data_IF_833118498736
#
_entry.id   IF_833118498736
#
_cell.length_a   1.000
_cell.length_b   1.000
_cell.length_c   1.000
_cell.angle_alpha   90.00
_cell.angle_beta   90.00
_cell.angle_gamma   90.00
#
_symmetry.space_group_name_H-M   'P 1'
#
loop_
_entity.id
_entity.type
_entity.pdbx_description
1 polymer ?
#
# COMPACT_ATOMS: atom_id res chain seq x y z
N UNK A 1 -39.30 -11.22 -28.00
CA UNK A 1 -38.95 -9.99 -27.12
C UNK A 1 -38.66 -9.93 -25.58
N UNK A 2 -37.83 -9.76 -25.30
CA UNK A 2 -37.78 -9.58 -23.98
C UNK A 2 -37.93 -8.30 -23.61
N UNK A 3 -38.23 -7.88 -22.76
CA UNK A 3 -38.04 -6.37 -21.85
C UNK A 3 -37.04 -6.11 -21.63
N UNK A 4 -36.39 -4.83 -22.47
CA UNK A 4 -34.90 -4.36 -21.90
C UNK A 4 -35.20 -4.05 -20.03
N UNK A 5 -33.81 -4.65 -19.30
CA UNK A 5 -34.55 -4.05 -18.03
C UNK A 5 -34.05 -2.98 -17.92
N UNK A 6 -34.90 -2.88 -16.98
CA UNK A 6 -34.75 -1.37 -16.72
C UNK A 6 -33.93 -0.87 -15.79
N UNK A 7 -33.05 -0.13 -16.35
CA UNK A 7 -31.71 0.61 -15.50
C UNK A 7 -32.00 -0.18 -14.09
N UNK A 8 -30.75 -1.39 -14.20
CA UNK A 8 -30.80 -1.66 -12.29
C UNK A 8 -30.01 -0.16 -11.39
N UNK A 9 -31.12 0.27 -10.56
CA UNK A 9 -31.05 0.81 -9.30
C UNK A 9 -29.46 0.43 -9.00
N UNK A 10 -28.39 1.49 -8.62
CA UNK A 10 -27.11 1.10 -8.21
C UNK A 10 -27.33 -0.24 -7.09
N UNK A 11 -26.43 -1.53 -7.54
CA UNK A 11 -26.91 -2.21 -6.39
C UNK A 11 -26.36 -1.87 -5.06
N UNK A 12 -26.72 -1.40 -3.97
CA UNK A 12 -26.29 -0.70 -2.66
C UNK A 12 -24.85 -1.89 -2.04
N UNK A 13 -24.07 -1.18 -2.42
CA UNK A 13 -22.28 -1.97 -1.92
C UNK A 13 -21.66 -0.90 -0.77
N UNK A 14 -22.14 -1.96 0.60
CA UNK A 14 -21.80 -1.79 1.26
C UNK A 14 -20.52 -1.20 1.90
N UNK A 15 -19.74 -2.01 1.39
CA UNK A 15 -18.06 -1.31 1.70
C UNK A 15 -18.23 -0.37 1.10
N UNK A 16 -18.47 0.87 -0.41
CA UNK A 16 -18.08 1.68 -0.77
C UNK A 16 -18.73 2.79 0.17
N UNK A 17 -20.07 2.07 0.75
CA UNK A 17 -21.65 2.95 1.77
C UNK A 17 -19.89 3.49 3.11
N UNK A 18 -19.33 2.35 3.31
CA UNK A 18 -18.08 2.67 4.44
C UNK A 18 -17.12 3.20 4.03
N UNK A 19 -16.36 3.29 3.10
CA UNK A 19 -15.60 4.28 2.99
C UNK A 19 -16.04 5.96 2.53
N UNK A 20 -17.38 5.78 2.14
CA UNK A 20 -18.17 7.12 1.66
C UNK A 20 -18.42 7.97 3.84
N UNK A 21 -18.74 7.17 4.39
CA UNK A 21 -19.15 7.05 5.75
C UNK A 21 -17.69 7.78 6.73
N UNK A 22 -16.92 7.16 6.30
CA UNK A 22 -15.06 7.67 6.58
C UNK A 22 -14.65 8.83 5.81
N UNK A 23 -14.68 8.95 4.71
CA UNK A 23 -14.35 10.19 4.04
C UNK A 23 -14.91 11.26 4.58
N UNK A 24 -16.23 11.01 4.58
CA UNK A 24 -17.16 12.44 5.42
C UNK A 24 -16.93 12.62 7.05
N UNK A 25 -16.78 11.69 7.59
CA UNK A 25 -16.39 11.86 8.92
C UNK A 25 -14.61 12.42 8.93
N UNK A 26 -13.88 11.73 7.99
CA UNK A 26 -12.40 12.73 8.16
C UNK A 26 -12.44 14.05 8.02
N UNK A 27 -13.41 14.28 7.00
CA UNK A 27 -13.51 15.99 6.20
C UNK A 27 -13.90 16.52 7.73
N UNK A 28 -14.96 16.06 8.10
CA UNK A 28 -15.85 17.10 8.86
C UNK A 28 -15.11 16.96 10.63
N UNK A 29 -13.96 16.33 11.17
CA UNK A 29 -13.51 16.02 12.11
C UNK A 29 -12.30 17.04 11.53
N UNK A 30 -12.10 17.51 11.03
CA UNK A 30 -10.63 18.59 10.85
C UNK A 30 -9.29 17.73 10.47
N UNK A 31 -9.46 16.01 10.92
CA UNK A 31 -8.51 15.14 10.40
C UNK A 31 -7.98 15.39 9.77
N UNK A 32 -8.33 16.31 8.54
CA UNK A 32 -7.76 16.03 6.98
C UNK A 32 -7.01 17.15 7.34
N UNK A 33 -5.02 17.19 7.73
CA UNK A 33 -4.54 17.98 7.87
C UNK A 33 -3.12 18.00 8.25
N UNK A 34 -2.64 17.21 6.94
CA UNK A 34 -1.13 17.06 6.20
C UNK A 34 -1.25 17.46 4.83
N UNK A 35 -1.11 19.08 4.57
CA UNK A 35 -1.37 19.66 3.37
C UNK A 35 0.60 19.45 2.69
N UNK A 36 0.26 18.04 1.78
CA UNK A 36 2.00 18.22 1.36
C UNK A 36 1.93 17.70 -0.06
N UNK A 37 2.92 17.03 -0.28
CA UNK A 37 3.26 16.21 -1.73
C UNK A 37 2.41 14.80 -1.30
N UNK A 38 1.53 14.99 -1.81
CA UNK A 38 1.23 13.00 -2.00
C UNK A 38 2.02 12.67 -2.83
N UNK A 39 2.10 11.26 -2.69
CA UNK A 39 2.65 10.42 -3.56
C UNK A 39 4.72 10.51 -3.76
N UNK A 40 4.82 11.11 -2.36
CA UNK A 40 6.11 11.45 -2.46
C UNK A 40 6.99 10.57 -3.22
N UNK A 41 7.65 10.81 -4.50
CA UNK A 41 8.43 9.81 -4.88
C UNK A 41 10.04 9.90 -4.49
N UNK A 42 10.59 8.58 -4.21
CA UNK A 42 11.98 8.36 -4.14
C UNK A 42 12.56 7.60 -4.46
N UNK A 43 13.75 7.50 -4.49
CA UNK A 43 15.16 6.81 -5.11
C UNK A 43 15.95 6.55 -4.29
N UNK A 44 16.42 5.16 -4.25
CA UNK A 44 17.88 4.85 -3.72
C UNK A 44 18.47 3.91 -4.40
N UNK A 45 19.95 4.30 -4.10
CA UNK A 45 20.29 3.00 -5.17
C UNK A 45 22.03 3.04 -4.26
N UNK A 46 22.99 1.94 -4.30
CA UNK A 46 24.19 1.82 -3.55
C UNK A 46 24.64 0.61 -4.09
N UNK A 47 25.85 0.65 -4.24
CA UNK A 47 26.44 -0.15 -5.17
C UNK A 47 26.44 -2.43 -4.46
N UNK A 48 26.09 -2.99 -5.54
CA UNK A 48 25.51 -4.16 -5.06
C UNK A 48 24.04 -4.61 -5.02
N UNK A 49 23.16 -3.29 -4.82
CA UNK A 49 22.02 -3.32 -4.55
C UNK A 49 21.37 -3.24 -5.43
N UNK A 50 20.15 -3.87 -5.62
CA UNK A 50 18.96 -3.57 -6.17
C UNK A 50 18.36 -1.87 -6.57
N UNK A 51 18.35 -0.99 -7.58
CA UNK A 51 17.86 0.32 -7.46
C UNK A 51 16.40 -0.01 -6.77
N UNK A 52 15.94 1.09 -5.77
CA UNK A 52 14.82 0.76 -5.31
C UNK A 52 14.02 2.18 -5.76
N UNK A 53 12.70 2.02 -6.00
CA UNK A 53 12.52 3.16 -6.51
C UNK A 53 10.87 2.97 -5.54
N UNK A 54 10.10 4.12 -5.11
CA UNK A 54 9.07 4.07 -4.14
C UNK A 54 8.55 5.25 -4.07
N UNK A 55 6.95 5.24 -3.07
CA UNK A 55 6.35 6.27 -2.92
C UNK A 55 5.88 6.12 -1.93
N UNK A 56 6.06 7.55 -0.53
CA UNK A 56 5.58 7.72 0.50
C UNK A 56 4.00 8.19 0.24
N UNK A 57 3.05 7.73 0.58
CA UNK A 57 1.73 8.19 0.56
C UNK A 57 1.68 9.81 0.60
N UNK A 58 2.07 10.58 1.74
CA UNK A 58 2.19 11.83 2.00
C UNK A 58 3.45 12.58 2.54
N UNK A 59 3.75 13.67 1.96
CA UNK A 59 5.07 14.34 2.79
C UNK A 59 4.68 16.02 3.29
N UNK A 60 4.84 16.45 4.00
CA UNK A 60 4.86 16.94 4.76
C UNK A 60 6.26 17.96 4.98
N UNK A 61 6.12 19.48 5.23
CA UNK A 61 7.49 20.48 5.94
C UNK A 61 8.69 19.83 5.36
N UNK A 62 8.54 20.32 3.75
CA UNK A 62 9.78 20.54 2.70
C UNK A 62 10.31 18.41 2.82
N UNK A 63 9.19 17.38 3.23
CA UNK A 63 9.70 16.24 3.22
C UNK A 63 10.21 15.20 4.13
N UNK A 64 10.63 15.95 5.56
CA UNK A 64 10.56 16.12 6.94
C UNK A 64 9.83 15.13 7.86
N UNK A 65 8.64 15.52 7.65
CA UNK A 65 7.39 14.23 7.57
C UNK A 65 6.58 13.46 6.55
N UNK A 66 6.90 12.65 6.94
CA UNK A 66 5.89 11.57 6.21
C UNK A 66 4.52 11.04 7.24
N UNK A 67 3.35 10.40 5.90
CA UNK A 67 2.33 9.90 6.39
C UNK A 67 2.37 8.37 5.26
N UNK A 68 2.13 7.40 6.37
CA UNK A 68 1.68 6.37 5.33
C UNK A 68 0.09 6.00 6.17
N UNK A 69 -0.78 5.75 5.64
CA UNK A 69 -2.47 5.74 5.46
C UNK A 69 -2.10 3.77 5.58
N UNK A 70 -3.20 3.39 6.36
CA UNK A 70 -3.43 1.61 5.65
C UNK A 70 -4.83 1.51 6.29
N UNK A 71 -5.81 1.17 5.43
CA UNK A 71 -6.80 0.94 5.62
C UNK A 71 -7.28 -0.79 6.24
N UNK A 72 -7.67 -0.97 7.35
CA UNK A 72 -7.54 -2.20 7.75
C UNK A 72 -8.58 -2.49 8.97
N UNK A 73 -9.62 -3.93 8.81
CA UNK A 73 -10.21 -4.33 9.88
C UNK A 73 -9.10 -4.81 11.30
N UNK A 74 -8.42 -4.78 11.52
CA UNK A 74 -7.21 -4.98 12.94
C UNK A 74 -5.80 -4.42 12.20
N UNK A 75 -6.19 -2.80 12.77
CA UNK A 75 -5.28 -1.92 12.88
C UNK A 75 -4.04 -2.21 13.79
N UNK A 76 -4.68 -3.01 14.86
CA UNK A 76 -2.98 -3.59 15.77
C UNK A 76 -2.17 -4.78 15.29
N UNK A 77 -2.48 -4.99 14.10
CA UNK A 77 -1.62 -6.11 13.65
C UNK A 77 -0.29 -5.03 12.96
N UNK A 78 -0.46 -3.50 12.63
CA UNK A 78 0.95 -3.00 12.07
C UNK A 78 1.48 -2.14 13.11
N UNK A 79 1.97 -3.50 14.21
CA UNK A 79 3.53 -3.51 15.18
C UNK A 79 4.58 -2.94 14.23
N UNK A 80 5.31 -2.28 15.07
CA UNK A 80 6.58 -1.71 14.60
C UNK A 80 7.34 -3.36 14.11
N UNK A 81 7.50 -4.18 14.18
CA UNK A 81 8.14 -5.78 13.84
C UNK A 81 7.45 -5.91 12.07
N UNK A 82 5.90 -5.42 12.52
CA UNK A 82 5.34 -5.78 10.57
C UNK A 82 5.78 -4.34 9.80
N UNK A 83 5.95 -3.47 10.38
CA UNK A 83 5.81 -2.41 9.39
C UNK A 83 7.67 -1.90 9.16
N UNK A 84 8.65 -2.84 10.03
CA UNK A 84 10.09 -2.37 10.09
C UNK A 84 10.64 -2.02 8.82
N UNK A 85 10.22 -2.88 8.04
CA UNK A 85 11.01 -3.69 6.66
C UNK A 85 10.04 -1.87 5.82
N UNK A 86 9.03 -1.66 5.57
CA UNK A 86 8.55 -0.93 4.88
C UNK A 86 8.83 0.70 5.35
N UNK A 87 9.25 0.71 6.37
CA UNK A 87 9.44 2.68 7.34
C UNK A 87 10.78 2.18 6.87
N UNK A 88 11.56 1.82 7.48
CA UNK A 88 13.20 1.61 7.39
C UNK A 88 13.59 2.05 5.74
N UNK A 89 12.57 1.13 4.67
CA UNK A 89 13.19 1.58 3.69
C UNK A 89 12.76 3.17 2.93
N UNK A 90 11.83 3.22 3.48
CA UNK A 90 11.53 4.90 3.17
C UNK A 90 11.97 5.54 3.61
N UNK A 91 12.96 5.50 5.23
CA UNK A 91 13.94 6.49 6.01
C UNK A 91 15.10 6.51 4.90
N UNK A 92 15.58 5.04 4.36
CA UNK A 92 16.72 5.27 3.47
C UNK A 92 16.58 5.73 2.22
N UNK A 93 15.28 5.93 1.47
CA UNK A 93 15.15 6.52 0.27
C UNK A 93 14.71 8.22 0.56
N UNK A 94 14.60 8.74 1.65
CA UNK A 94 14.02 10.11 1.76
C UNK A 94 14.92 10.26 3.36
N UNK A 95 16.15 10.83 3.11
CA UNK A 95 17.29 11.16 4.65
C UNK A 95 17.01 12.14 5.09
N UNK A 96 15.51 13.12 4.37
CA UNK A 96 15.38 14.33 4.79
C UNK A 96 14.33 14.12 6.00
N UNK A 97 13.87 12.69 5.60
CA UNK A 97 12.54 12.57 6.60
C UNK A 97 12.75 11.81 8.11
N UNK A 98 12.47 12.57 8.76
CA UNK A 98 12.48 12.48 10.65
C UNK A 98 11.93 11.21 11.04
N UNK A 99 10.83 11.24 10.58
CA UNK A 99 9.24 11.02 10.95
C UNK A 99 8.05 10.35 10.28
N UNK A 100 7.80 9.43 10.18
CA UNK A 100 6.66 8.83 9.86
C UNK A 100 5.70 8.49 10.45
N UNK A 101 4.55 8.79 9.97
CA UNK A 101 3.04 9.14 10.82
C UNK A 101 2.38 7.77 10.34
N UNK A 102 2.53 6.96 10.56
CA UNK A 102 1.56 5.66 10.36
C UNK A 102 -0.14 6.06 10.90
N UNK A 103 -0.82 6.35 9.66
CA UNK A 103 -2.46 6.34 10.02
C UNK A 103 -2.97 5.04 10.15
N UNK A 104 -3.49 4.44 10.45
CA UNK A 104 -4.54 2.81 10.57
C UNK A 104 -6.07 4.03 10.39
N UNK A 105 -6.55 3.33 9.97
CA UNK A 105 -8.10 3.75 9.44
C UNK A 105 -8.86 2.66 9.54
N UNK A 106 -9.67 2.27 11.01
CA UNK A 106 -10.49 1.09 10.80
C UNK A 106 -11.22 1.04 9.63
N UNK A 107 -12.16 -0.13 9.21
CA UNK A 107 -13.02 -0.46 8.59
C UNK A 107 -13.99 -0.69 9.54
N UNK A 108 -15.11 -0.09 9.59
CA UNK A 108 -16.15 0.08 10.48
C UNK A 108 -16.93 -1.56 10.43
N UNK A 109 -17.13 -2.16 11.38
CA UNK A 109 -17.29 -3.82 11.41
C UNK A 109 -19.09 -3.85 11.81
N UNK A 110 -19.66 -2.25 11.25
CA UNK A 110 -21.03 -2.56 11.62
C UNK A 110 -22.15 -2.76 9.99
N UNK A 111 -22.74 -3.95 10.08
CA UNK A 111 -23.85 -4.20 8.68
C UNK A 111 -24.52 -3.23 8.53
N UNK A 112 -24.95 -3.30 7.55
CA UNK A 112 -26.65 -2.95 6.99
C UNK A 112 -27.59 -3.69 7.35
N UNK A 113 -28.72 -2.76 8.36
CA UNK A 113 -29.85 -3.05 8.44
C UNK A 113 -30.95 -4.04 7.61
N UNK A 114 -31.82 -4.79 8.22
CA UNK A 114 -33.24 -5.18 7.25
C UNK A 114 -33.54 -3.76 6.51
N UNK A 115 -33.81 -3.77 5.63
CA UNK A 115 -34.13 -2.34 5.02
C UNK A 115 -33.85 -1.08 5.32
N UNK A 116 -32.75 -1.00 5.32
CA UNK A 116 -31.73 0.25 5.72
C UNK A 116 -31.54 0.72 3.79
N UNK A 117 -31.85 2.04 3.97
CA UNK A 117 -31.32 2.39 2.39
C UNK A 117 -29.92 2.36 2.61
N UNK A 118 -28.77 2.86 1.82
CA UNK A 118 -27.78 3.20 1.73
C UNK A 118 -27.22 4.37 2.32
N UNK A 119 -28.00 5.76 2.30
CA UNK A 119 -27.62 6.90 2.93
C UNK A 119 -27.68 6.78 4.66
N UNK A 120 -28.87 5.94 4.89
CA UNK A 120 -29.63 5.73 6.11
C UNK A 120 -28.05 5.10 6.84
N UNK A 121 -27.28 3.98 5.99
CA UNK A 121 -26.35 3.25 6.35
C UNK A 121 -25.14 4.11 6.60
N UNK A 122 -24.77 4.68 5.61
CA UNK A 122 -24.26 5.37 5.22
C UNK A 122 -23.61 6.59 6.93
N UNK A 123 -24.98 7.36 6.97
CA UNK A 123 -25.40 8.52 7.96
C UNK A 123 -25.09 7.66 9.40
N UNK A 124 -25.31 6.43 9.75
CA UNK A 124 -25.23 5.92 10.93
C UNK A 124 -24.01 5.53 11.12
N UNK A 125 -23.32 5.44 10.31
CA UNK A 125 -21.80 4.87 10.73
C UNK A 125 -20.76 6.24 10.85
N UNK A 126 -21.50 7.22 10.16
CA UNK A 126 -21.05 8.24 9.72
C UNK A 126 -20.83 8.81 11.81
N UNK A 127 -22.51 8.94 12.37
CA UNK A 127 -22.30 9.21 13.29
C UNK A 127 -21.61 8.21 14.52
N UNK A 128 -21.26 7.21 14.11
CA UNK A 128 -20.61 6.39 14.97
C UNK A 128 -19.55 7.07 14.83
N UNK A 129 -18.75 6.92 13.93
CA UNK A 129 -17.25 7.25 13.60
C UNK A 129 -17.24 8.90 14.11
N UNK A 130 -18.22 10.07 14.68
CA UNK A 130 -17.49 11.15 14.71
C UNK A 130 -17.94 11.11 16.18
N UNK A 131 -18.62 9.83 17.03
CA UNK A 131 -19.15 9.83 18.38
C UNK A 131 -18.01 9.36 18.90
N UNK A 132 -16.52 8.56 17.90
CA UNK A 132 -15.28 8.21 18.81
C UNK A 132 -14.47 7.80 17.66
N UNK A 133 -13.96 9.22 17.40
CA UNK A 133 -13.20 9.23 16.31
C UNK A 133 -11.44 8.26 16.23
N UNK A 134 -11.46 8.09 17.62
CA UNK A 134 -10.11 7.70 17.98
C UNK A 134 -10.13 6.01 17.74
N UNK A 135 -11.50 5.16 18.23
CA UNK A 135 -11.62 4.31 17.89
C UNK A 135 -11.64 3.71 15.73
N UNK A 136 -11.59 4.63 15.17
CA UNK A 136 -11.44 4.80 13.50
C UNK A 136 -9.83 4.70 13.44
N UNK A 137 -9.52 6.48 13.56
CA UNK A 137 -8.14 7.01 13.37
C UNK A 137 -7.21 6.99 14.11
N UNK A 138 -6.37 5.97 13.76
CA UNK A 138 -5.20 5.55 14.62
C UNK A 138 -3.94 6.20 14.35
N UNK A 139 -3.01 7.40 14.91
CA UNK A 139 -1.88 7.74 14.40
C UNK A 139 -0.87 7.11 15.28
N UNK A 140 0.17 6.46 14.92
CA UNK A 140 1.48 5.99 15.28
C UNK A 140 2.77 6.36 14.66
N UNK A 141 3.17 7.47 15.61
CA UNK A 141 4.12 7.67 15.07
C UNK A 141 5.99 7.03 15.62
N UNK A 142 6.45 6.74 14.31
CA UNK A 142 7.62 6.59 13.84
C UNK A 142 8.94 7.55 13.71
N UNK A 143 9.75 7.43 14.45
CA UNK A 143 10.72 8.78 14.35
C UNK A 143 12.13 7.41 13.33
N UNK A 144 12.98 8.06 12.56
CA UNK A 144 14.26 7.81 12.14
C UNK A 144 15.20 7.23 13.02
N UNK A 145 15.20 7.32 13.96
CA UNK A 145 16.19 6.88 14.82
C UNK A 145 15.94 5.67 15.64
N UNK A 146 14.75 5.33 15.52
CA UNK A 146 14.35 4.08 15.89
C UNK A 146 14.68 2.94 15.30
N UNK A 147 15.00 3.33 13.81
CA UNK A 147 15.50 1.97 12.78
C UNK A 147 16.72 1.84 12.45
N UNK A 148 17.57 0.66 12.85
CA UNK A 148 18.93 0.53 12.05
C UNK A 148 18.72 0.63 10.75
N UNK A 149 18.90 1.71 10.36
CA UNK A 149 19.25 1.62 8.90
C UNK A 149 20.38 0.88 7.83
N UNK A 150 21.67 0.64 8.54
CA UNK A 150 22.49 0.01 8.39
C UNK A 150 21.76 -1.64 7.82
N UNK A 151 21.35 -2.02 8.75
CA UNK A 151 20.79 -3.38 8.89
C UNK A 151 19.30 -3.95 7.78
N UNK A 152 18.90 -2.51 7.48
CA UNK A 152 18.09 -2.25 6.26
C UNK A 152 18.58 -2.76 5.13
N UNK A 153 20.15 -2.09 5.18
CA UNK A 153 21.03 -1.56 3.85
C UNK A 153 21.40 -2.98 3.88
N UNK A 154 21.49 -4.24 4.69
CA UNK A 154 22.61 -5.18 4.54
C UNK A 154 21.53 -6.02 4.17
N UNK A 155 20.03 -5.96 4.62
CA UNK A 155 19.25 -6.57 4.10
C UNK A 155 18.86 -6.21 2.97
N UNK A 156 18.59 -5.21 2.37
CA UNK A 156 18.99 -5.19 0.66
C UNK A 156 19.67 -5.78 0.03
N UNK A 157 21.60 -5.85 0.53
CA UNK A 157 22.18 -6.18 -0.20
C UNK A 157 22.03 -8.12 -0.06
N UNK A 158 21.63 -8.40 0.84
CA UNK A 158 21.54 -9.97 0.71
C UNK A 158 19.90 -10.38 0.32
N UNK A 159 19.12 -9.62 -0.06
CA UNK A 159 18.02 -9.79 -1.16
C UNK A 159 18.72 -9.62 -2.82
N UNK A 160 19.29 -8.67 -2.64
CA UNK A 160 20.50 -8.39 -4.05
C UNK A 160 20.69 -9.51 -4.62
N UNK A 161 21.69 -10.44 -3.25
CA UNK A 161 22.34 -11.62 -3.89
C UNK A 161 21.61 -12.69 -3.58
N UNK A 162 20.54 -13.21 -3.03
CA UNK A 162 19.36 -14.06 -3.22
C UNK A 162 19.00 -14.10 -4.72
N UNK A 163 18.20 -12.99 -5.27
CA UNK A 163 17.53 -12.68 -6.37
C UNK A 163 18.87 -12.92 -7.42
N UNK A 164 20.06 -12.89 -7.51
CA UNK A 164 20.73 -12.95 -8.83
C UNK A 164 21.57 -14.41 -8.65
N UNK A 165 21.23 -15.42 -7.79
CA UNK A 165 21.76 -16.62 -6.95
C UNK A 165 20.79 -17.57 -7.89
N UNK A 166 19.40 -16.56 -7.40
CA UNK A 166 18.31 -17.52 -8.03
C UNK A 166 18.11 -17.22 -9.46
N UNK A 167 18.19 -16.00 -9.95
CA UNK A 167 17.87 -15.76 -11.78
C UNK A 167 19.64 -16.14 -12.63
N UNK A 168 20.60 -17.28 -11.91
CA UNK A 168 21.60 -17.84 -12.68
C UNK A 168 21.25 -19.18 -12.69
N UNK A 169 20.39 -19.55 -11.44
CA UNK A 169 19.67 -21.38 -11.44
C UNK A 169 19.03 -21.15 -12.07
N UNK A 170 18.17 -20.12 -12.60
CA UNK A 170 16.88 -20.28 -13.62
C UNK A 170 15.81 -20.26 -12.90
N UNK A 171 14.32 -21.20 -13.43
CA UNK A 171 13.23 -21.15 -12.89
C UNK A 171 13.21 -22.01 -11.57
N UNK A 172 14.39 -23.25 -11.20
CA UNK A 172 14.63 -23.83 -10.06
C UNK A 172 15.12 -23.11 -9.46
N UNK A 173 15.81 -21.94 -9.41
CA UNK A 173 16.39 -21.21 -8.40
C UNK A 173 15.12 -20.20 -7.67
N UNK A 174 14.31 -20.72 -7.82
CA UNK A 174 12.82 -19.98 -7.12
C UNK A 174 11.97 -20.90 -6.77
N UNK A 175 12.42 -21.21 -5.45
CA UNK A 175 11.45 -22.16 -4.82
C UNK A 175 9.78 -21.79 -4.44
N UNK A 176 9.02 -22.43 -4.17
CA UNK A 176 7.61 -21.81 -4.12
C UNK A 176 7.13 -21.97 -2.29
N UNK A 177 7.06 -20.82 -2.14
CA UNK A 177 6.71 -20.19 -0.67
C UNK A 177 5.28 -20.81 -0.06
N UNK A 178 4.62 -22.26 -0.30
CA UNK A 178 3.22 -22.45 0.18
C UNK A 178 2.46 -21.90 1.16
N UNK A 179 3.51 -21.33 1.95
CA UNK A 179 2.52 -20.98 3.21
C UNK A 179 2.21 -19.33 2.61
N UNK A 180 2.52 -18.80 1.93
CA UNK A 180 2.44 -17.19 1.32
C UNK A 180 1.44 -17.24 0.21
N UNK A 181 0.69 -18.31 -0.06
CA UNK A 181 -0.45 -18.58 -0.97
C UNK A 181 -1.44 -18.18 -0.44
N UNK A 182 -1.65 -17.78 0.61
CA UNK A 182 -3.06 -17.72 1.57
C UNK A 182 -3.33 -16.26 2.23
N UNK A 183 -2.63 -15.42 2.09
CA UNK A 183 -1.91 -14.80 3.24
C UNK A 183 -1.67 -13.67 2.21
N UNK A 184 -2.52 -12.33 2.69
CA UNK A 184 -3.18 -12.13 3.52
C UNK A 184 -4.97 -12.53 2.68
N UNK A 185 -4.58 -12.80 1.42
CA UNK A 185 -5.62 -13.25 0.13
C UNK A 185 -5.11 -14.59 -0.57
N UNK A 186 -5.80 -15.37 -1.01
CA UNK A 186 -5.05 -16.04 -2.50
C UNK A 186 -4.59 -15.61 -3.61
N UNK A 187 -3.18 -16.02 -3.22
CA UNK A 187 -2.67 -15.56 -4.82
C UNK A 187 -3.39 -16.14 -5.82
N UNK A 188 -3.26 -14.86 -6.63
CA UNK A 188 -3.47 -14.98 -7.81
C UNK A 188 -2.80 -15.99 -9.05
N UNK A 189 -1.95 -16.19 -8.60
CA UNK A 189 -1.07 -17.52 -10.04
C UNK A 189 -0.94 -18.98 -8.93
N UNK A 190 -2.30 -18.97 -7.92
CA UNK A 190 -2.04 -20.19 -7.45
C UNK A 190 -3.37 -21.01 -8.56
N UNK A 191 -3.90 -21.10 -9.31
CA UNK A 191 -4.29 -21.96 -9.97
C UNK A 191 -3.48 -22.67 -11.09
N UNK A 192 -2.70 -21.37 -11.44
CA UNK A 192 -1.16 -21.82 -12.15
C UNK A 192 -0.39 -22.76 -11.76
N UNK A 193 -0.26 -22.42 -10.32
CA UNK A 193 1.02 -23.69 -9.46
C UNK A 193 -0.16 -24.73 -9.44
N UNK A 194 -1.28 -24.72 -9.12
CA UNK A 194 -1.79 -25.96 -9.17
C UNK A 194 -2.14 -26.89 -10.03
N UNK A 195 -2.29 -26.58 -11.28
CA UNK A 195 -2.33 -27.05 -12.82
C UNK A 195 -1.05 -27.33 -13.22
N UNK A 196 -0.32 -26.42 -12.81
CA UNK A 196 1.38 -26.68 -14.27
C UNK A 196 0.56 -26.26 -15.03
N UNK A 197 -0.16 -25.71 -15.41
CA UNK A 197 -0.47 -25.10 -17.10
C UNK A 197 -0.64 -23.33 -16.78
N UNK A 198 -0.30 -22.82 -17.47
CA UNK A 198 -0.16 -21.01 -17.87
C UNK A 198 -1.59 -20.92 -18.78
N UNK A 199 -2.02 -20.45 -18.76
CA UNK A 199 -3.34 -20.00 -19.19
C UNK A 199 -3.06 -18.32 -20.16
N UNK A 200 -2.63 -18.92 -21.48
CA UNK A 200 -2.47 -17.39 -21.50
C UNK A 200 -3.85 -16.42 -21.74
N UNK A 201 -5.21 -16.95 -21.99
CA UNK A 201 -6.31 -16.08 -21.63
C UNK A 201 -6.63 -15.53 -20.57
N UNK A 202 -5.91 -15.64 -19.73
CA UNK A 202 -5.82 -15.43 -17.92
C UNK A 202 -4.30 -15.03 -17.62
N UNK A 203 -3.23 -15.43 -18.22
CA UNK A 203 -2.02 -14.47 -17.50
C UNK A 203 -0.82 -14.19 -19.02
N UNK A 204 -0.75 -12.93 -18.95
CA UNK A 204 0.12 -12.23 -19.94
C UNK A 204 1.10 -11.98 -19.26
N UNK A 205 2.32 -12.31 -19.99
CA UNK A 205 3.40 -11.68 -19.88
C UNK A 205 3.81 -10.16 -20.68
N UNK A 206 4.10 -9.59 -19.17
CA UNK A 206 4.52 -7.97 -19.18
C UNK A 206 5.47 -7.57 -20.85
N UNK A 207 5.01 -7.34 -21.36
CA UNK A 207 5.56 -6.84 -22.69
C UNK A 207 7.22 -5.93 -22.36
N UNK A 208 8.26 -5.95 -22.46
CA UNK A 208 9.38 -4.94 -22.30
C UNK A 208 8.64 -3.81 -22.85
N UNK A 209 8.41 -3.14 -22.74
CA UNK A 209 8.59 -1.46 -23.27
C UNK A 209 9.98 -0.75 -23.10
N UNK A 210 9.92 -1.01 -24.33
CA UNK A 210 11.76 -0.23 -25.33
C UNK A 210 11.56 0.78 -24.20
N UNK A 211 12.38 1.20 -23.83
CA UNK A 211 12.85 2.61 -22.65
C UNK A 211 13.14 3.54 -24.22
N UNK A 212 12.84 4.25 -24.23
CA UNK A 212 12.72 5.25 -25.05
C UNK A 212 14.14 5.95 -24.50
N UNK A 213 15.19 6.38 -24.80
CA UNK A 213 16.59 6.55 -24.28
C UNK A 213 15.93 8.03 -23.83
N UNK A 214 16.17 8.85 -22.39
CA UNK A 214 15.90 10.09 -22.15
C UNK A 214 17.37 10.58 -22.51
N UNK A 215 17.65 11.70 -23.22
CA UNK A 215 18.98 11.88 -23.62
C UNK A 215 19.69 12.25 -22.17
N UNK A 216 20.57 11.82 -22.25
CA UNK A 216 21.59 12.72 -21.42
C UNK A 216 21.93 14.03 -21.32
N UNK A 217 22.01 14.52 -20.18
CA UNK A 217 22.37 16.36 -20.27
C UNK A 217 24.07 15.91 -20.76
N UNK A 218 23.67 17.24 -21.84
CA UNK A 218 25.35 17.19 -21.76
C UNK A 218 25.90 17.76 -21.04
N UNK A 219 27.22 17.33 -20.20
CA UNK A 219 27.72 17.86 -19.46
C UNK A 219 28.46 19.43 -20.16
N UNK A 220 27.83 20.22 -19.19
CA UNK A 220 28.65 22.06 -19.61
C UNK A 220 30.03 21.64 -18.83
N UNK A 221 30.83 21.43 -19.08
CA UNK A 221 32.30 21.67 -18.49
C UNK A 221 32.74 22.93 -18.29
N UNK A 222 33.09 23.65 -17.21
CA UNK A 222 33.39 25.27 -16.93
C UNK A 222 34.25 25.84 -18.19
#
# INVERSE_FOLDING_TARGET
MKPIDEEKEGKFNPELAKITAILRAYEGLSIAEPKGVTQAEWHWQMDGCPKLHGFMDLTIQGGSIGYEFKYSANPNNYTKFIIEDQLGTYFLGKEECKRITLRTIQVPSVRPGKGETEEDFIDRMYQDIRRRPKAYFNDTNYWREEFDLEKVKEKALWIAKEIQDAAQRGPKGFYQNKMACFAPGPCEFLPACETGVISESVYKQREKKDKEKTPSETQVNP
#
